data_IF_749201986742
#
_entry.id   IF_749201986742
#
_cell.length_a   1.000
_cell.length_b   1.000
_cell.length_c   1.000
_cell.angle_alpha   90.00
_cell.angle_beta   90.00
_cell.angle_gamma   90.00
#
_symmetry.space_group_name_H-M   'P 1'
#
loop_
_entity.id
_entity.type
_entity.pdbx_description
1 polymer ?
#
# COMPACT_ATOMS: atom_id res chain seq x y z
N UNK A 1 -18.06 -12.14 -20.43
CA UNK A 1 -17.39 -13.28 -19.76
C UNK A 1 -16.98 -12.69 -18.68
N UNK A 2 -16.90 -11.56 -18.14
CA UNK A 2 -16.33 -10.73 -16.94
C UNK A 2 -17.09 -11.25 -15.62
N UNK A 3 -19.00 -11.27 -15.63
CA UNK A 3 -18.97 -11.51 -14.53
C UNK A 3 -18.82 -12.59 -13.63
N UNK A 4 -17.84 -13.85 -14.50
CA UNK A 4 -17.87 -14.75 -13.87
C UNK A 4 -15.99 -15.08 -13.43
N UNK A 5 -15.43 -14.01 -14.31
CA UNK A 5 -14.13 -13.93 -13.95
C UNK A 5 -13.65 -13.66 -12.42
N UNK A 6 -14.71 -12.35 -12.14
CA UNK A 6 -14.75 -12.10 -11.04
C UNK A 6 -14.98 -12.76 -9.86
N UNK A 7 -16.08 -13.63 -10.14
CA UNK A 7 -16.31 -14.80 -9.45
C UNK A 7 -14.99 -15.60 -9.01
N UNK A 8 -14.17 -16.16 -9.95
CA UNK A 8 -13.53 -17.15 -9.95
C UNK A 8 -11.92 -16.68 -9.22
N UNK A 9 -11.54 -14.88 -9.53
CA UNK A 9 -10.73 -14.27 -9.10
C UNK A 9 -11.51 -14.42 -7.50
N UNK A 10 -12.46 -14.16 -7.09
CA UNK A 10 -12.75 -13.94 -5.28
C UNK A 10 -12.94 -15.08 -5.01
N UNK A 11 -13.24 -16.18 -5.51
CA UNK A 11 -12.84 -17.48 -5.06
C UNK A 11 -11.34 -17.83 -4.87
N UNK A 12 -10.57 -17.80 -5.76
CA UNK A 12 -9.34 -18.16 -5.86
C UNK A 12 -8.58 -17.07 -4.74
N UNK A 13 -9.03 -15.93 -4.35
CA UNK A 13 -8.52 -15.14 -3.58
C UNK A 13 -8.58 -15.43 -2.05
N UNK A 14 -9.81 -16.05 -2.02
CA UNK A 14 -10.40 -16.61 -0.58
C UNK A 14 -9.61 -17.89 -0.30
N UNK A 15 -9.38 -18.30 -1.54
CA UNK A 15 -8.91 -19.74 -0.98
C UNK A 15 -7.29 -19.51 -0.94
N UNK A 16 -6.04 -18.48 -0.87
CA UNK A 16 -5.61 -17.67 -0.93
C UNK A 16 -5.46 -16.99 0.67
N UNK A 17 -6.21 -16.14 1.26
CA UNK A 17 -6.52 -15.61 2.21
C UNK A 17 -6.28 -17.03 3.33
N UNK A 18 -7.29 -18.03 2.85
CA UNK A 18 -7.46 -19.35 4.10
C UNK A 18 -6.34 -19.84 4.49
N UNK A 19 -5.25 -20.13 3.28
CA UNK A 19 -4.08 -20.65 3.42
C UNK A 19 -3.20 -19.72 3.75
N UNK A 20 -3.10 -18.25 3.71
CA UNK A 20 -2.09 -17.49 4.50
C UNK A 20 -2.49 -17.14 6.04
N UNK A 21 -4.05 -17.75 6.43
CA UNK A 21 -4.32 -17.65 7.89
C UNK A 21 -3.75 -19.25 8.39
N UNK A 22 -3.83 -20.22 7.47
CA UNK A 22 -2.95 -21.34 8.06
C UNK A 22 -1.68 -21.08 8.07
N UNK A 23 -1.08 -20.70 7.67
CA UNK A 23 0.39 -20.20 7.54
C UNK A 23 1.03 -19.14 9.02
N UNK A 24 -0.20 -18.61 8.92
CA UNK A 24 0.16 -17.53 10.19
C UNK A 24 0.03 -18.48 11.33
N UNK A 25 -0.96 -19.28 11.35
CA UNK A 25 -1.11 -19.90 12.50
C UNK A 25 -0.05 -21.08 13.08
N UNK A 26 0.80 -21.42 12.11
CA UNK A 26 1.87 -22.60 12.64
C UNK A 26 3.05 -21.57 12.38
N UNK A 27 3.39 -20.05 12.44
CA UNK A 27 4.13 -19.29 13.32
C UNK A 27 4.24 -19.41 14.99
N UNK A 28 5.22 -19.66 15.28
CA UNK A 28 6.05 -20.07 16.50
C UNK A 28 6.01 -18.69 17.34
N UNK A 29 5.29 -18.28 18.62
CA UNK A 29 4.89 -17.49 18.83
C UNK A 29 6.44 -16.87 19.87
N UNK A 30 6.99 -16.28 19.94
CA UNK A 30 8.28 -16.44 21.05
C UNK A 30 7.97 -15.98 22.35
N UNK A 31 8.09 -16.34 23.23
CA UNK A 31 7.89 -15.93 24.89
C UNK A 31 7.67 -14.76 25.48
N UNK A 32 8.16 -13.63 24.55
CA UNK A 32 8.57 -12.40 24.37
C UNK A 32 7.74 -11.86 23.66
N UNK A 33 6.55 -12.01 22.99
CA UNK A 33 5.50 -11.89 21.86
C UNK A 33 4.57 -10.76 22.47
N UNK A 34 4.13 -9.36 22.17
CA UNK A 34 3.45 -8.65 22.11
C UNK A 34 2.22 -8.57 22.64
N UNK A 35 1.45 -8.02 23.25
CA UNK A 35 0.58 -8.20 23.75
C UNK A 35 -0.85 -8.33 22.69
N UNK A 36 -0.58 -8.11 21.47
CA UNK A 36 -1.68 -8.44 20.26
C UNK A 36 -1.13 -9.80 19.70
N UNK A 37 0.29 -10.16 19.56
CA UNK A 37 0.42 -11.43 18.91
C UNK A 37 1.24 -11.36 17.54
N UNK A 38 1.96 -11.82 17.21
CA UNK A 38 2.56 -11.72 15.66
C UNK A 38 1.64 -12.36 14.62
N UNK A 39 0.35 -13.21 15.23
CA UNK A 39 -0.45 -13.76 14.58
C UNK A 39 -1.24 -12.62 14.23
N UNK A 40 -2.03 -11.86 14.64
CA UNK A 40 -2.96 -11.02 15.18
C UNK A 40 -2.97 -9.98 13.59
N UNK A 41 -1.69 -9.33 13.02
CA UNK A 41 -1.53 -8.99 11.69
C UNK A 41 -2.02 -9.82 10.78
N UNK A 42 -1.37 -11.06 10.38
CA UNK A 42 -1.69 -11.56 9.42
C UNK A 42 -3.35 -11.59 9.34
N UNK A 43 -3.51 -12.90 10.32
CA UNK A 43 -5.05 -13.58 10.10
C UNK A 43 -6.23 -11.91 10.27
N UNK A 44 -5.81 -11.21 10.78
CA UNK A 44 -6.85 -9.45 10.75
C UNK A 44 -6.85 -9.19 9.10
N UNK A 45 -5.43 -8.99 8.27
CA UNK A 45 -5.46 -8.73 7.19
C UNK A 45 -6.10 -9.45 5.91
N UNK A 46 -5.93 -11.04 6.02
CA UNK A 46 -6.31 -11.67 5.12
C UNK A 46 -8.36 -12.52 6.02
N UNK A 47 -8.74 -11.55 6.94
CA UNK A 47 -9.78 -11.42 7.26
C UNK A 47 -10.64 -10.63 6.29
N UNK A 48 -10.11 -9.45 6.33
CA UNK A 48 -10.56 -8.34 5.54
C UNK A 48 -10.99 -8.56 3.59
N UNK A 49 -9.18 -8.81 3.61
CA UNK A 49 -9.93 -9.82 2.42
C UNK A 49 -10.48 -10.23 2.14
N UNK A 50 -10.79 -11.75 2.73
CA UNK A 50 -12.21 -12.54 2.40
C UNK A 50 -13.65 -11.59 2.50
N UNK A 51 -13.51 -10.83 3.04
CA UNK A 51 -14.68 -9.52 3.09
C UNK A 51 -15.09 -9.21 1.82
N UNK A 52 -14.08 -8.72 1.25
CA UNK A 52 -13.52 -7.97 0.18
C UNK A 52 -13.95 -9.08 -1.00
N UNK A 53 -13.23 -10.14 -1.22
CA UNK A 53 -13.57 -11.21 -2.09
C UNK A 53 -15.43 -12.01 -1.73
N UNK A 54 -15.46 -11.73 -0.88
CA UNK A 54 -16.88 -12.21 -0.56
C UNK A 54 -17.76 -10.95 -1.67
N UNK A 55 -18.09 -9.54 -0.90
CA UNK A 55 -18.75 -8.59 -1.71
C UNK A 55 -18.19 -8.80 -3.44
N UNK A 56 -17.02 -8.77 -3.68
CA UNK A 56 -16.58 -9.30 -5.05
C UNK A 56 -17.41 -10.34 -6.14
N UNK A 57 -17.20 -11.13 -5.62
CA UNK A 57 -18.37 -12.83 -6.01
C UNK A 57 -20.31 -12.13 -5.77
N UNK A 58 -20.15 -11.55 -5.01
CA UNK A 58 -22.10 -10.89 -4.66
C UNK A 58 -22.50 -9.87 -5.50
N UNK A 59 -21.44 -9.36 -5.71
CA UNK A 59 -21.66 -7.87 -6.17
C UNK A 59 -20.47 -7.69 -7.54
N UNK A 60 -20.20 -8.58 -8.69
CA UNK A 60 -18.94 -8.77 -9.88
C UNK A 60 -19.41 -6.98 -10.21
N UNK A 61 -18.34 -6.48 -10.58
CA UNK A 61 -18.22 -5.06 -11.42
C UNK A 61 -18.33 -5.27 -12.82
N UNK A 62 -18.36 -4.30 -13.82
CA UNK A 62 -18.61 -4.19 -15.01
C UNK A 62 -17.10 -4.37 -15.59
N UNK A 63 -17.14 -4.93 -17.12
CA UNK A 63 -15.76 -5.34 -17.11
C UNK A 63 -15.02 -4.28 -17.37
N UNK A 64 -13.90 -4.33 -16.94
CA UNK A 64 -12.43 -2.97 -17.02
C UNK A 64 -12.34 -2.94 -18.45
N UNK A 65 -12.55 -1.45 -18.57
CA UNK A 65 -11.39 -1.29 -19.88
C UNK A 65 -10.28 -1.42 -19.94
N UNK A 66 -9.14 -2.23 -21.15
CA UNK A 66 -7.82 -2.34 -20.87
C UNK A 66 -7.54 -0.90 -21.08
N UNK A 67 -6.40 -0.23 -20.46
CA UNK A 67 -5.59 0.81 -19.95
C UNK A 67 -5.00 1.14 -21.41
N UNK A 68 -5.46 2.73 -22.03
CA UNK A 68 -4.40 3.15 -23.67
C UNK A 68 -2.76 2.85 -22.93
N UNK A 69 -2.11 3.44 -23.87
CA UNK A 69 -1.06 2.74 -24.00
C UNK A 69 -0.02 3.75 -22.97
N UNK A 70 -0.92 4.69 -22.63
CA UNK A 70 -0.20 5.60 -21.84
C UNK A 70 0.01 5.94 -20.51
N UNK A 71 -1.36 5.38 -20.07
CA UNK A 71 -1.44 4.77 -18.97
C UNK A 71 -0.58 3.57 -18.63
N UNK A 72 -0.30 2.88 -19.59
CA UNK A 72 0.87 1.63 -19.18
C UNK A 72 2.02 2.41 -18.54
N UNK A 73 2.42 3.46 -19.73
CA UNK A 73 3.88 4.27 -19.66
C UNK A 73 3.72 4.85 -17.91
N UNK A 74 2.64 5.33 -17.66
CA UNK A 74 2.30 5.66 -16.55
C UNK A 74 2.52 5.18 -14.80
N UNK A 75 2.00 3.93 -15.17
CA UNK A 75 2.15 2.91 -14.28
C UNK A 75 3.99 2.63 -13.87
N UNK A 76 4.38 2.28 -15.40
CA UNK A 76 5.65 2.14 -15.49
C UNK A 76 6.65 2.73 -14.46
N UNK A 77 6.38 4.33 -14.95
CA UNK A 77 7.12 5.80 -14.17
C UNK A 77 6.55 5.25 -12.83
N UNK A 78 5.58 5.30 -12.68
CA UNK A 78 5.11 5.13 -10.79
C UNK A 78 5.78 3.76 -10.44
N UNK A 79 6.06 3.17 -10.80
CA UNK A 79 6.85 2.08 -10.51
C UNK A 79 8.32 2.04 -10.21
N UNK A 80 8.66 2.84 -11.15
CA UNK A 80 10.09 3.66 -10.94
C UNK A 80 10.68 4.81 -9.91
N UNK A 81 9.37 5.27 -9.92
CA UNK A 81 8.96 6.51 -8.83
C UNK A 81 9.39 5.79 -7.34
N UNK A 82 8.41 4.73 -7.29
CA UNK A 82 8.29 4.16 -6.01
C UNK A 82 9.97 3.39 -5.99
N UNK A 83 10.20 2.58 -6.66
CA UNK A 83 11.44 2.09 -6.73
C UNK A 83 12.50 3.05 -6.33
N UNK A 84 12.62 4.06 -6.49
CA UNK A 84 13.63 5.34 -6.20
C UNK A 84 13.15 5.90 -5.10
N UNK A 85 12.12 6.31 -4.95
CA UNK A 85 11.66 6.44 -3.13
C UNK A 85 12.29 5.65 -2.07
N UNK A 86 11.88 3.97 -2.58
CA UNK A 86 12.58 2.74 -1.51
C UNK A 86 13.90 3.28 -1.50
N UNK A 87 14.92 3.49 -2.24
CA UNK A 87 16.24 3.37 -1.86
C UNK A 87 16.56 4.71 -1.56
N UNK A 88 15.70 6.08 -1.73
CA UNK A 88 16.11 7.22 -0.93
C UNK A 88 15.43 7.57 0.21
N UNK A 89 14.94 6.63 1.05
CA UNK A 89 14.39 6.74 2.33
C UNK A 89 15.61 6.75 3.16
N UNK A 90 16.79 5.95 3.18
CA UNK A 90 17.75 5.60 3.73
C UNK A 90 18.59 6.89 3.71
N UNK A 91 19.05 7.94 2.79
CA UNK A 91 19.39 8.55 2.84
C UNK A 91 18.85 9.99 2.76
N UNK A 92 17.79 10.38 2.71
CA UNK A 92 17.23 11.31 2.88
C UNK A 92 15.95 11.45 3.69
N UNK A 93 16.01 10.81 4.62
CA UNK A 93 14.25 10.46 5.78
C UNK A 93 13.45 10.40 5.00
N UNK A 94 12.48 9.98 5.55
CA UNK A 94 10.68 10.30 5.07
C UNK A 94 9.93 11.41 4.47
N UNK A 95 10.62 12.81 5.05
CA UNK A 95 9.50 13.60 3.97
C UNK A 95 9.80 13.93 2.90
N UNK A 96 11.17 14.67 2.58
CA UNK A 96 12.00 14.55 1.47
C UNK A 96 10.77 13.92 0.00
N UNK A 97 11.79 12.70 0.15
CA UNK A 97 11.18 11.37 -0.59
C UNK A 97 9.81 11.58 -0.86
N UNK A 98 9.00 11.06 -0.20
CA UNK A 98 7.63 11.04 0.00
C UNK A 98 6.83 12.24 -0.39
N UNK A 99 7.46 13.30 -0.13
CA UNK A 99 6.71 14.68 -0.57
C UNK A 99 7.19 14.75 -2.32
N UNK A 100 7.96 14.11 -2.91
CA UNK A 100 8.53 14.38 -4.48
C UNK A 100 7.47 13.36 -5.18
N UNK A 101 7.79 11.93 -4.61
CA UNK A 101 6.93 10.73 -5.16
C UNK A 101 5.36 10.78 -4.78
N UNK A 102 4.66 11.05 -3.43
CA UNK A 102 3.40 11.57 -3.62
C UNK A 102 2.92 12.43 -4.84
N UNK A 103 3.76 13.75 -4.76
CA UNK A 103 3.47 14.64 -5.60
C UNK A 103 3.48 14.41 -7.12
N UNK A 104 4.79 13.79 -7.32
CA UNK A 104 4.66 13.15 -9.01
C UNK A 104 3.50 11.88 -9.38
N UNK A 105 3.28 11.64 -8.15
CA UNK A 105 1.95 10.48 -8.38
C UNK A 105 0.53 11.18 -8.73
N UNK A 106 0.39 11.77 -7.47
CA UNK A 106 -0.84 12.84 -7.75
C UNK A 106 -0.95 13.63 -8.91
N UNK A 107 0.45 14.09 -9.29
CA UNK A 107 0.30 14.85 -11.40
C UNK A 107 -0.11 13.82 -11.91
N UNK A 108 0.58 12.84 -11.92
CA UNK A 108 -0.05 11.52 -13.11
C UNK A 108 -1.63 11.64 -12.69
N UNK A 109 -2.16 11.20 -11.86
CA UNK A 109 -3.88 11.27 -11.88
C UNK A 109 -4.33 12.53 -12.22
N UNK A 110 -4.17 13.69 -11.59
CA UNK A 110 -4.08 14.95 -12.38
C UNK A 110 -3.28 16.14 -12.31
N UNK A 111 -3.15 16.58 -13.92
CA UNK A 111 -2.08 17.02 -14.00
C UNK A 111 -2.30 19.10 -13.76
N UNK A 112 -2.41 19.13 -12.40
CA UNK A 112 -2.70 20.30 -11.94
C UNK A 112 -1.23 20.56 -10.55
N UNK A 113 -0.34 21.27 -11.29
CA UNK A 113 0.76 20.95 -10.30
C UNK A 113 0.91 21.95 -9.28
N UNK A 114 -0.35 22.66 -8.85
CA UNK A 114 -0.18 23.25 -7.46
C UNK A 114 -1.42 22.18 -6.88
N UNK A 115 -1.92 21.57 -7.50
CA UNK A 115 -2.59 20.91 -6.16
C UNK A 115 -1.75 19.47 -6.00
N UNK A 116 -0.74 19.06 -7.12
CA UNK A 116 -0.05 17.73 -6.99
C UNK A 116 1.13 18.18 -5.79
N UNK A 117 1.62 19.71 -5.96
CA UNK A 117 2.41 19.86 -4.85
C UNK A 117 2.23 19.79 -3.76
N UNK A 118 0.53 20.42 -3.31
CA UNK A 118 -0.33 20.58 -2.05
C UNK A 118 -0.21 19.42 -1.51
N UNK A 119 -0.82 18.42 -2.54
CA UNK A 119 -1.18 16.47 -2.24
C UNK A 119 0.18 16.17 -1.50
N UNK A 120 1.35 16.47 -2.34
CA UNK A 120 3.09 16.18 -2.23
C UNK A 120 3.11 16.62 -0.50
N UNK A 121 2.88 17.17 -0.29
CA UNK A 121 3.49 18.18 0.80
C UNK A 121 2.76 17.95 1.84
N UNK A 122 1.01 17.41 1.90
CA UNK A 122 -0.01 17.19 3.14
C UNK A 122 0.62 15.77 3.21
N UNK A 123 0.40 14.85 2.15
CA UNK A 123 0.42 13.54 2.19
C UNK A 123 1.60 13.24 3.55
N UNK A 124 3.32 13.75 2.76
CA UNK A 124 4.31 13.43 3.35
C UNK A 124 4.15 14.01 5.28
N UNK A 125 4.03 15.39 4.94
CA UNK A 125 3.93 15.76 6.77
C UNK A 125 2.63 14.83 7.55
N UNK A 126 1.49 14.51 6.80
CA UNK A 126 0.15 13.85 7.32
C UNK A 126 0.74 12.29 7.77
N UNK A 127 1.48 11.39 6.95
CA UNK A 127 1.72 10.53 7.28
C UNK A 127 2.90 10.60 8.46
N UNK A 128 4.13 11.79 8.22
CA UNK A 128 5.32 11.17 9.09
C UNK A 128 4.54 11.79 10.73
N UNK A 129 3.51 12.89 10.92
CA UNK A 129 2.98 13.05 12.03
C UNK A 129 2.02 11.64 12.29
N UNK A 130 1.45 11.09 11.23
CA UNK A 130 0.51 9.93 12.10
C UNK A 130 1.94 8.54 12.26
N UNK A 131 2.21 8.59 11.63
CA UNK A 131 3.46 7.32 11.62
C UNK A 131 4.46 7.59 12.93
N UNK A 132 4.97 9.32 13.47
CA UNK A 132 5.91 9.36 14.30
C UNK A 132 5.44 9.39 15.44
N UNK A 133 4.21 10.09 15.68
CA UNK A 133 3.32 10.78 17.11
C UNK A 133 1.93 9.45 17.26
N UNK A 134 1.70 9.20 16.65
CA UNK A 134 0.28 8.11 16.77
C UNK A 134 0.79 6.58 16.70
N UNK A 135 1.34 6.26 15.79
CA UNK A 135 2.01 5.18 15.77
C UNK A 135 3.29 4.87 16.84
N UNK A 136 3.64 5.79 17.03
CA UNK A 136 5.04 5.76 17.56
C UNK A 136 6.43 5.21 17.13
N UNK A 137 6.33 4.95 15.44
CA UNK A 137 7.54 4.07 15.18
C UNK A 137 8.89 5.68 15.10
N UNK A 138 10.04 4.75 15.10
CA UNK A 138 11.22 5.54 14.61
C UNK A 138 11.69 5.89 13.37
N UNK A 139 10.69 6.72 12.89
CA UNK A 139 10.80 7.51 11.56
C UNK A 139 11.81 8.86 11.47
N UNK A 140 12.85 8.62 11.13
CA UNK A 140 13.76 10.14 10.61
C UNK A 140 13.39 10.69 9.67
N UNK A 141 12.78 12.24 10.12
CA UNK A 141 12.26 13.17 9.37
C UNK A 141 13.54 13.65 7.81
N UNK A 142 14.54 13.74 8.13
CA UNK A 142 15.54 14.16 7.22
C UNK A 142 17.11 12.90 7.36
N UNK A 143 17.93 12.54 6.40
CA UNK A 143 18.70 11.89 6.13
C UNK A 143 20.27 12.07 7.44
N UNK A 144 20.41 10.62 7.98
CA UNK A 144 21.26 10.75 8.93
C UNK A 144 22.87 11.40 8.55
N UNK A 145 23.16 12.13 7.30
CA UNK A 145 24.22 13.33 7.56
C UNK A 145 23.96 14.50 7.66
N UNK A 146 22.65 15.02 7.76
CA UNK A 146 22.41 16.29 8.26
C UNK A 146 22.50 17.05 9.60
N UNK A 147 23.21 16.26 10.16
CA UNK A 147 23.39 16.37 11.97
C UNK A 147 23.97 15.35 13.03
#
# INVERSE_FOLDING_TARGET
>A
MGRLSDRIFGLAMICVALVYIASAMQVQVSFLSDPVGSKAFPIGVASVAIICCVVMILRPDEEPDWPVMWTVVSIIISVFLLVGYSYALKPLGFLIPTAIVSGALSYQINPKPIRAVLTGLGLSIGLFVLFRYVLDLGLVPFGKGWF
#
